data_IF_487034351214
#
_entry.id   IF_487034351214
#
_cell.length_a   1.000
_cell.length_b   1.000
_cell.length_c   1.000
_cell.angle_alpha   90.00
_cell.angle_beta   90.00
_cell.angle_gamma   90.00
#
_symmetry.space_group_name_H-M   'P 1'
#
loop_
_entity.id
_entity.type
_entity.pdbx_description
1 polymer ?
#
# COMPACT_ATOMS: atom_id res chain seq x y z
N UNK A 1 20.32 -28.03 30.48
CA UNK A 1 20.28 -28.52 28.91
C UNK A 1 18.80 -28.10 28.45
N UNK A 2 17.47 -27.37 29.63
CA UNK A 2 16.26 -27.51 29.23
C UNK A 2 16.20 -26.01 28.35
N UNK A 3 16.69 -24.68 28.72
CA UNK A 3 16.70 -23.54 27.70
C UNK A 3 16.90 -23.70 26.24
N UNK A 4 18.09 -24.91 25.95
CA UNK A 4 18.35 -24.61 24.50
C UNK A 4 17.53 -25.70 23.41
N UNK A 5 16.76 -26.49 24.31
CA UNK A 5 15.57 -27.39 23.66
C UNK A 5 14.07 -26.13 23.20
N UNK A 6 14.04 -25.13 24.62
CA UNK A 6 12.58 -24.21 24.21
C UNK A 6 13.46 -23.69 22.84
N UNK A 7 14.38 -22.81 22.78
CA UNK A 7 14.75 -21.74 21.84
C UNK A 7 14.76 -22.36 20.90
N UNK A 8 15.20 -23.85 20.84
CA UNK A 8 15.60 -24.10 19.60
C UNK A 8 13.73 -24.72 18.64
N UNK A 9 12.77 -24.53 19.67
CA UNK A 9 11.67 -24.75 19.30
C UNK A 9 11.26 -23.66 18.66
N UNK A 10 10.94 -22.81 19.17
CA UNK A 10 10.63 -21.11 19.00
C UNK A 10 11.53 -20.62 17.94
N UNK A 11 12.43 -21.06 17.27
CA UNK A 11 13.43 -21.16 16.38
C UNK A 11 13.11 -21.69 15.47
N UNK A 12 12.32 -23.07 15.35
CA UNK A 12 12.17 -23.67 14.42
C UNK A 12 10.34 -23.25 14.07
N UNK A 13 9.64 -22.81 14.88
CA UNK A 13 8.29 -22.18 14.84
C UNK A 13 8.17 -20.98 13.98
N UNK A 14 9.14 -20.14 14.09
CA UNK A 14 9.46 -18.63 13.78
C UNK A 14 9.72 -19.09 12.10
N UNK A 15 10.85 -19.91 11.66
CA UNK A 15 11.04 -20.54 10.64
C UNK A 15 10.22 -21.05 10.08
N UNK A 16 9.29 -22.33 10.17
CA UNK A 16 8.35 -22.93 10.03
C UNK A 16 7.08 -21.32 8.95
N UNK A 17 7.02 -20.45 10.20
CA UNK A 17 6.00 -19.62 9.98
C UNK A 17 6.89 -18.75 8.62
N UNK A 18 8.07 -17.89 8.22
CA UNK A 18 8.21 -17.63 7.44
C UNK A 18 8.61 -18.52 6.10
N UNK A 19 8.47 -19.99 6.26
CA UNK A 19 8.42 -20.58 4.93
C UNK A 19 7.21 -20.25 4.34
N UNK A 20 6.36 -20.37 5.29
CA UNK A 20 4.76 -20.12 5.04
C UNK A 20 4.14 -19.15 4.21
N UNK A 21 4.97 -18.21 5.02
CA UNK A 21 4.94 -16.75 4.07
C UNK A 21 5.57 -16.43 2.69
N UNK A 22 6.66 -17.11 3.00
CA UNK A 22 7.75 -17.41 1.46
C UNK A 22 7.13 -18.34 0.46
N UNK A 23 6.40 -19.00 0.77
CA UNK A 23 5.33 -20.17 -0.08
C UNK A 23 4.24 -19.34 -0.21
N UNK A 24 3.53 -18.67 0.11
CA UNK A 24 2.08 -17.92 -0.22
C UNK A 24 2.52 -16.82 -1.29
N UNK A 25 3.41 -16.34 -1.52
CA UNK A 25 3.69 -15.41 -2.43
C UNK A 25 4.90 -16.10 -3.82
N UNK A 26 5.26 -17.01 -2.95
CA UNK A 26 5.89 -17.82 -4.69
C UNK A 26 4.56 -18.08 -5.51
N UNK A 27 3.48 -19.01 -4.55
CA UNK A 27 1.82 -19.33 -5.28
C UNK A 27 1.33 -18.45 -5.60
N UNK A 28 1.15 -17.10 -5.53
CA UNK A 28 0.47 -16.08 -5.61
C UNK A 28 1.16 -15.59 -7.61
N UNK A 29 2.76 -15.36 -6.93
CA UNK A 29 3.18 -15.30 -7.98
C UNK A 29 3.35 -16.28 -9.24
N UNK A 30 3.50 -17.69 -9.30
CA UNK A 30 3.41 -18.96 -9.95
C UNK A 30 1.64 -18.70 -10.67
N UNK A 31 1.24 -18.89 -10.08
CA UNK A 31 -0.59 -18.71 -10.29
C UNK A 31 -0.66 -17.29 -11.22
N UNK A 32 -0.50 -16.07 -11.16
CA UNK A 32 -0.57 -15.11 -12.06
C UNK A 32 0.48 -14.98 -12.53
N UNK A 33 1.36 -15.19 -12.92
CA UNK A 33 2.54 -16.22 -13.54
C UNK A 33 1.65 -16.84 -14.83
N UNK A 34 1.61 -17.98 -14.62
CA UNK A 34 0.32 -19.27 -15.10
C UNK A 34 -0.41 -18.86 -15.81
N UNK A 35 -1.43 -17.65 -15.20
CA UNK A 35 -2.69 -17.10 -15.64
C UNK A 35 -2.62 -16.66 -16.65
N UNK A 36 -1.16 -15.36 -16.95
CA UNK A 36 -0.80 -14.57 -17.87
C UNK A 36 -0.20 -15.63 -19.07
N UNK A 37 0.53 -16.76 -18.52
CA UNK A 37 1.09 -17.60 -19.88
C UNK A 37 -0.01 -18.05 -20.71
N UNK A 38 -1.29 -18.86 -20.02
CA UNK A 38 -2.20 -19.23 -20.59
C UNK A 38 -3.22 -18.35 -21.35
N UNK A 39 -3.15 -17.23 -20.45
CA UNK A 39 -3.89 -16.02 -21.48
C UNK A 39 -3.24 -15.65 -22.56
N UNK A 40 -2.09 -15.21 -23.00
CA UNK A 40 -0.78 -15.55 -23.94
C UNK A 40 -1.18 -16.73 -25.32
N UNK A 41 -1.42 -18.11 -24.60
CA UNK A 41 -1.02 -19.40 -25.59
C UNK A 41 -2.97 -19.74 -26.18
N UNK A 42 -3.41 -19.82 -25.58
CA UNK A 42 -5.34 -19.88 -25.85
C UNK A 42 -5.87 -19.63 -26.66
N UNK A 43 -6.13 -18.29 -26.30
CA UNK A 43 -6.73 -17.83 -27.63
C UNK A 43 -6.29 -17.46 -29.07
N UNK A 44 -7.15 -17.30 -29.79
CA UNK A 44 -6.47 -17.19 -31.27
C UNK A 44 -6.38 -15.69 -31.43
N UNK A 45 -4.93 -15.69 -31.80
CA UNK A 45 -4.45 -14.58 -32.10
C UNK A 45 -5.05 -14.12 -33.33
N UNK A 46 -5.35 -12.55 -33.98
CA UNK A 46 -5.54 -12.04 -35.12
C UNK A 46 -4.81 -11.07 -35.14
N UNK A 47 -3.60 -10.92 -35.73
CA UNK A 47 -2.19 -9.51 -35.99
C UNK A 47 -3.60 -8.34 -37.31
N UNK A 48 -4.33 -7.59 -36.38
CA UNK A 48 -4.88 -6.36 -37.30
C UNK A 48 -4.13 -5.01 -36.70
N UNK A 49 -3.48 -4.12 -37.99
CA UNK A 49 -3.32 -2.72 -37.38
C UNK A 49 -3.86 -2.08 -36.29
N UNK A 50 -4.78 -1.76 -36.72
CA UNK A 50 -6.18 -0.94 -36.15
C UNK A 50 -6.15 -1.35 -34.15
N UNK A 51 -5.67 -2.53 -34.12
CA UNK A 51 -5.98 -3.65 -32.65
C UNK A 51 -4.47 -2.91 -32.00
N UNK A 52 -3.37 -2.78 -32.61
CA UNK A 52 -2.04 -1.84 -32.31
C UNK A 52 -2.40 -0.30 -31.98
N UNK A 53 -3.26 0.08 -32.58
CA UNK A 53 -3.42 1.49 -32.68
C UNK A 53 -4.03 1.98 -31.18
N UNK A 54 -3.71 3.15 -30.70
CA UNK A 54 -4.71 3.62 -29.26
C UNK A 54 -5.55 4.11 -29.89
N UNK A 55 -6.61 3.96 -28.65
CA UNK A 55 -8.28 3.90 -28.68
C UNK A 55 -8.29 5.07 -29.18
N UNK A 56 -9.07 5.91 -29.39
CA UNK A 56 -9.68 7.42 -30.14
C UNK A 56 -10.97 7.23 -30.37
N UNK A 57 -12.07 6.53 -29.76
CA UNK A 57 -13.37 7.06 -30.06
C UNK A 57 -13.69 6.39 -31.54
N UNK A 58 -12.72 5.71 -32.63
CA UNK A 58 -12.89 5.73 -34.04
C UNK A 58 -11.88 6.86 -34.81
N UNK A 59 -11.28 8.17 -34.31
CA UNK A 59 -10.93 8.85 -35.18
C UNK A 59 -8.92 8.46 -35.10
N UNK A 60 -8.42 8.79 -35.43
CA UNK A 60 -6.93 9.14 -35.45
C UNK A 60 -6.75 9.87 -34.08
N UNK A 61 -5.46 9.26 -33.33
CA UNK A 61 -5.26 10.27 -31.87
C UNK A 61 -4.35 11.68 -32.89
N UNK A 62 -4.46 12.63 -31.97
CA UNK A 62 -4.15 13.78 -32.61
C UNK A 62 -3.21 14.63 -31.28
N UNK A 63 -2.62 14.78 -31.68
CA UNK A 63 -1.49 16.03 -30.46
C UNK A 63 -0.53 15.13 -29.60
N UNK A 64 0.17 15.50 -28.63
CA UNK A 64 1.11 14.80 -27.77
C UNK A 64 0.09 14.52 -26.50
N UNK A 65 0.55 13.12 -26.11
CA UNK A 65 -0.03 12.40 -24.67
C UNK A 65 0.51 13.46 -23.65
N UNK A 66 1.40 14.59 -23.84
CA UNK A 66 1.85 15.33 -22.86
C UNK A 66 0.72 15.82 -21.90
N UNK A 67 0.16 16.02 -21.34
CA UNK A 67 -0.87 16.74 -20.35
C UNK A 67 -0.53 17.49 -19.08
N UNK A 68 -0.19 18.48 -18.64
CA UNK A 68 -0.04 18.75 -17.11
C UNK A 68 -1.29 18.17 -16.38
N UNK A 69 -0.52 17.43 -15.63
CA UNK A 69 -1.67 16.93 -14.45
C UNK A 69 -2.10 17.79 -13.36
N UNK A 70 -3.13 17.61 -12.61
CA UNK A 70 -3.57 19.02 -11.68
C UNK A 70 -2.70 18.43 -10.25
N UNK A 71 -1.93 19.92 -9.91
CA UNK A 71 -1.09 19.83 -8.82
C UNK A 71 -2.29 18.84 -7.61
N UNK A 72 -3.21 18.91 -7.81
CA UNK A 72 -4.29 18.28 -6.71
C UNK A 72 -3.56 16.99 -6.27
N UNK A 73 -3.30 16.20 -7.33
CA UNK A 73 -2.66 14.70 -7.01
C UNK A 73 -1.46 14.86 -6.25
N UNK A 74 -0.38 15.73 -6.31
CA UNK A 74 0.94 15.70 -5.76
C UNK A 74 0.12 16.27 -4.01
N UNK A 75 -0.70 17.10 -3.76
CA UNK A 75 -1.25 17.17 -2.38
C UNK A 75 -1.58 16.23 -1.88
N UNK A 76 -2.25 15.54 -2.28
CA UNK A 76 -2.94 14.24 -2.10
C UNK A 76 -2.01 13.22 -1.26
N UNK A 77 -0.83 13.04 -2.28
CA UNK A 77 0.33 11.96 -2.24
C UNK A 77 1.06 12.09 -0.90
N UNK A 78 1.22 13.72 -0.43
CA UNK A 78 1.92 14.49 -0.06
C UNK A 78 1.11 13.81 1.84
N UNK A 79 0.07 14.37 1.99
CA UNK A 79 -0.64 14.56 2.78
C UNK A 79 -0.74 12.78 3.55
N UNK A 80 -1.27 12.09 2.47
CA UNK A 80 -1.34 10.60 2.67
C UNK A 80 0.29 10.06 3.15
N UNK A 81 0.90 10.16 2.59
CA UNK A 81 2.45 9.99 3.11
C UNK A 81 2.64 10.39 4.37
N UNK A 82 2.52 12.13 4.97
CA UNK A 82 2.88 12.52 6.23
C UNK A 82 2.08 11.56 7.34
N UNK A 83 0.35 11.50 6.96
CA UNK A 83 -0.51 10.93 8.15
C UNK A 83 0.06 9.07 8.14
N UNK A 84 0.61 8.80 6.94
CA UNK A 84 0.82 7.51 7.19
C UNK A 84 2.33 6.76 7.92
N UNK A 85 2.81 7.82 7.64
CA UNK A 85 4.28 7.96 8.71
C UNK A 85 3.61 8.53 9.59
N UNK A 86 2.34 9.32 10.48
CA UNK A 86 2.01 9.51 12.11
C UNK A 86 1.70 7.81 12.16
N UNK A 87 0.68 7.75 11.76
CA UNK A 87 0.01 6.14 11.82
C UNK A 87 1.23 5.31 11.94
N UNK A 88 2.05 5.23 11.88
CA UNK A 88 3.29 3.87 12.14
C UNK A 88 3.62 4.26 13.73
N UNK A 89 3.24 5.61 14.31
CA UNK A 89 3.61 6.13 15.58
C UNK A 89 2.64 5.31 16.42
N UNK A 90 1.42 4.96 15.89
CA UNK A 90 0.23 4.35 16.90
C UNK A 90 0.77 2.89 17.08
N UNK A 91 1.76 2.02 16.10
CA UNK A 91 1.88 0.60 16.46
C UNK A 91 2.70 0.59 18.06
N UNK A 92 3.96 1.20 18.15
CA UNK A 92 4.70 1.12 19.34
C UNK A 92 4.28 1.50 20.99
N UNK A 93 3.16 2.22 20.25
CA UNK A 93 2.08 2.88 21.60
C UNK A 93 1.18 1.62 21.87
N UNK A 94 0.73 1.79 20.82
CA UNK A 94 -0.48 -0.14 20.75
C UNK A 94 -0.09 -1.05 21.70
N UNK A 95 1.33 -1.47 21.71
CA UNK A 95 2.09 -2.47 21.96
C UNK A 95 2.52 -2.29 23.29
N UNK A 96 2.80 -1.26 23.98
CA UNK A 96 3.03 -1.06 25.15
C UNK A 96 1.65 -0.45 26.37
N UNK A 97 0.73 -0.02 25.84
CA UNK A 97 -0.22 0.95 26.22
C UNK A 97 -0.25 0.27 27.68
N UNK A 98 -0.55 -1.28 27.60
CA UNK A 98 -1.03 -1.81 29.09
C UNK A 98 0.23 -1.91 30.08
N UNK A 99 1.32 -1.50 29.64
CA UNK A 99 2.36 -1.88 30.71
C UNK A 99 2.21 -0.36 31.29
N UNK A 100 2.18 0.94 30.46
CA UNK A 100 2.22 2.16 30.85
C UNK A 100 0.90 3.17 31.38
N UNK A 101 0.23 2.18 30.68
CA UNK A 101 -0.97 2.75 31.14
C UNK A 101 -1.68 4.36 31.16
N UNK A 102 -1.98 4.92 32.08
CA UNK A 102 -2.79 5.96 32.05
C UNK A 102 -2.15 7.20 31.51
N UNK A 103 -0.69 7.31 31.53
CA UNK A 103 -0.09 7.97 31.05
C UNK A 103 0.14 8.03 29.23
N UNK A 104 0.17 6.50 28.73
CA UNK A 104 0.31 6.26 27.60
C UNK A 104 -1.37 6.48 26.88
N UNK A 105 -2.61 6.80 27.65
CA UNK A 105 -3.51 7.02 27.34
C UNK A 105 -3.63 8.56 26.82
N UNK A 106 -3.13 9.46 27.69
CA UNK A 106 -3.00 10.58 27.61
C UNK A 106 -2.57 11.28 26.27
N UNK A 107 -1.14 10.45 25.97
CA UNK A 107 -0.33 10.96 24.53
C UNK A 107 -0.70 10.48 23.87
N UNK A 108 -1.61 9.46 23.69
CA UNK A 108 -2.21 9.15 22.26
C UNK A 108 -3.41 10.26 22.07
N UNK A 109 -4.22 10.60 23.12
CA UNK A 109 -5.16 11.60 23.00
C UNK A 109 -4.81 13.04 22.63
N UNK A 110 -3.43 13.76 22.91
CA UNK A 110 -2.94 14.56 22.27
C UNK A 110 -2.10 14.36 21.07
N UNK A 111 -1.52 13.28 20.78
CA UNK A 111 -1.72 12.59 19.07
C UNK A 111 -2.61 13.02 18.09
N UNK A 112 -3.61 12.29 18.79
CA UNK A 112 -4.55 12.55 17.74
C UNK A 112 -5.43 14.09 17.47
N UNK A 113 -5.30 14.55 18.49
CA UNK A 113 -5.59 16.17 18.50
C UNK A 113 -4.83 17.04 17.52
N UNK A 114 -3.22 16.56 17.27
CA UNK A 114 -2.60 16.92 16.41
C UNK A 114 -2.90 16.43 14.78
N UNK A 115 -2.77 15.51 15.30
CA UNK A 115 -3.57 14.99 13.69
C UNK A 115 -4.68 15.44 13.42
N UNK A 116 -5.78 16.07 13.97
CA UNK A 116 -6.90 16.29 13.55
C UNK A 116 -6.88 17.74 13.06
N UNK A 117 -5.69 18.85 14.31
CA UNK A 117 -5.32 19.90 13.72
C UNK A 117 -4.96 19.86 12.17
N UNK A 118 -4.15 19.16 11.72
CA UNK A 118 -3.11 18.84 10.94
C UNK A 118 -4.31 19.31 9.53
N UNK A 119 -5.27 17.87 9.91
CA UNK A 119 -6.17 17.49 8.77
C UNK A 119 -6.97 19.14 8.65
N UNK A 120 -7.53 19.33 9.93
CA UNK A 120 -8.55 20.72 9.39
C UNK A 120 -7.96 21.74 8.83
N UNK A 121 -5.93 22.16 9.17
CA UNK A 121 -5.80 23.17 8.27
C UNK A 121 -5.57 22.20 7.20
N UNK A 122 -5.48 21.48 6.35
CA UNK A 122 -4.86 20.93 5.00
C UNK A 122 -6.59 21.46 4.18
N UNK A 123 -7.57 20.61 4.98
CA UNK A 123 -9.11 21.39 4.42
C UNK A 123 -9.60 22.40 4.18
N UNK A 124 -8.72 23.44 5.35
CA UNK A 124 -9.53 24.86 5.72
C UNK A 124 -8.59 25.49 4.36
N UNK A 125 -7.69 24.91 3.68
CA UNK A 125 -6.35 25.61 3.13
C UNK A 125 -7.30 25.02 1.63
N UNK A 126 -8.21 24.21 1.40
CA UNK A 126 -8.39 23.66 0.26
C UNK A 126 -7.82 22.86 -0.43
N UNK A 127 -7.07 22.08 0.59
CA UNK A 127 -5.63 21.22 -0.19
C UNK A 127 -6.28 19.95 -0.51
N UNK A 128 -7.70 19.78 -0.19
CA UNK A 128 -8.65 18.30 -0.63
C UNK A 128 -9.22 18.71 -1.55
N UNK A 129 -9.28 19.80 -2.26
CA UNK A 129 -10.49 20.36 -2.80
C UNK A 129 -9.88 19.32 -4.55
N UNK A 130 -10.86 18.78 -5.17
CA UNK A 130 -10.62 18.32 -6.84
C UNK A 130 -11.70 19.16 -7.50
N UNK A 131 -10.86 19.80 -8.10
CA UNK A 131 -11.43 20.41 -9.36
C UNK A 131 -11.16 19.83 -10.81
#
# INVERSE_FOLDING_TARGET
MHDKKHKKNIQKHFLMNTEGLILFFLLGVTLVGLAVIFSGLIPQKTTNLQKHDTYECGVPTQGTSWIQFNVGYYLFAIMFLIFDVEAIFLFPWAVVMKEIGMVAFIEILIFFVILGLGLLYAWKKQALKWE
#
